data_IF_446862036158
#
_entry.id   IF_446862036158
#
_cell.length_a   1.000
_cell.length_b   1.000
_cell.length_c   1.000
_cell.angle_alpha   90.00
_cell.angle_beta   90.00
_cell.angle_gamma   90.00
#
_symmetry.space_group_name_H-M   'P 1'
#
loop_
_entity.id
_entity.type
_entity.pdbx_description
1 polymer ?
#
# COMPACT_ATOMS: atom_id res chain seq x y z
N UNK A 1 9.27 32.49 6.46
CA UNK A 1 8.40 31.48 6.60
C UNK A 1 8.67 30.55 7.50
N UNK A 2 8.51 30.40 8.88
CA UNK A 2 8.96 29.57 10.30
C UNK A 2 8.38 28.35 9.16
N UNK A 3 9.28 27.18 9.89
CA UNK A 3 9.52 26.25 9.43
C UNK A 3 7.91 25.38 9.59
N UNK A 4 7.09 25.01 10.78
CA UNK A 4 6.28 24.99 10.81
C UNK A 4 5.01 25.15 10.23
N UNK A 5 5.08 26.43 9.48
CA UNK A 5 4.71 27.21 8.72
C UNK A 5 4.45 26.23 7.14
N UNK A 6 6.06 25.98 6.92
CA UNK A 6 6.26 25.56 5.16
C UNK A 6 5.00 23.77 5.61
N UNK A 7 5.61 23.79 6.67
CA UNK A 7 4.70 22.21 7.12
C UNK A 7 3.19 21.92 6.61
N UNK A 8 2.61 23.48 7.30
CA UNK A 8 0.85 22.92 7.07
C UNK A 8 0.60 23.70 5.50
N UNK A 9 1.59 24.39 4.83
CA UNK A 9 1.18 25.00 3.75
C UNK A 9 1.54 23.71 2.58
N UNK A 10 2.56 23.02 2.65
CA UNK A 10 2.49 21.66 2.00
C UNK A 10 1.53 20.87 2.33
N UNK A 11 0.53 20.40 3.66
CA UNK A 11 0.09 19.90 3.78
C UNK A 11 -1.37 20.26 3.27
N UNK A 12 -1.67 21.51 3.33
CA UNK A 12 -3.31 22.31 3.08
C UNK A 12 -2.65 22.24 1.06
N UNK A 13 -1.46 22.08 0.15
CA UNK A 13 -1.15 21.74 -0.95
C UNK A 13 -1.75 19.89 -1.19
N UNK A 14 -1.25 19.84 -0.44
CA UNK A 14 -1.38 18.13 -0.70
C UNK A 14 -2.96 17.92 -0.83
N UNK A 15 -3.90 18.23 0.31
CA UNK A 15 -5.08 18.20 0.26
C UNK A 15 -6.08 18.29 -1.02
N UNK A 16 -5.42 19.08 -1.70
CA UNK A 16 -5.97 19.72 -3.26
C UNK A 16 -5.87 18.55 -4.46
N UNK A 17 -4.83 17.36 -4.25
CA UNK A 17 -4.83 16.31 -5.06
C UNK A 17 -5.54 15.21 -4.57
N UNK A 18 -5.61 15.23 -2.92
CA UNK A 18 -6.34 14.34 -2.23
C UNK A 18 -7.96 14.55 -2.62
N UNK A 19 -8.04 16.04 -2.83
CA UNK A 19 -10.13 15.57 -3.16
C UNK A 19 -10.28 15.77 -4.85
N UNK A 20 -9.33 16.35 -5.33
CA UNK A 20 -9.01 15.67 -7.03
C UNK A 20 -9.48 14.46 -7.07
N UNK A 21 -8.22 13.39 -6.27
CA UNK A 21 -8.49 11.47 -6.53
C UNK A 21 -9.91 11.55 -6.29
N UNK A 22 -10.31 12.15 -4.92
CA UNK A 22 -11.92 11.74 -4.05
C UNK A 22 -12.86 11.89 -5.34
N UNK A 23 -12.81 13.00 -5.77
CA UNK A 23 -13.82 13.93 -6.68
C UNK A 23 -13.72 12.91 -8.37
N UNK A 24 -13.03 12.47 -8.84
CA UNK A 24 -12.32 11.24 -10.16
C UNK A 24 -13.45 9.97 -9.52
N UNK A 25 -12.79 9.68 -8.71
CA UNK A 25 -13.89 8.07 -7.69
C UNK A 25 -15.01 8.16 -7.49
N UNK A 26 -15.75 9.81 -6.98
CA UNK A 26 -17.29 9.87 -6.64
C UNK A 26 -17.72 9.90 -8.01
N UNK A 27 -17.17 10.34 -9.50
CA UNK A 27 -17.91 10.92 -10.90
C UNK A 27 -18.08 9.93 -11.29
N UNK A 28 -16.38 8.94 -11.04
CA UNK A 28 -17.07 7.51 -11.64
C UNK A 28 -17.87 6.41 -11.08
N UNK A 29 -18.03 6.50 -9.92
CA UNK A 29 -18.99 5.74 -8.90
C UNK A 29 -20.41 5.88 -9.56
N UNK A 30 -20.25 7.14 -9.94
CA UNK A 30 -22.09 7.38 -10.50
C UNK A 30 -22.28 6.64 -12.05
N UNK A 31 -21.15 5.99 -12.45
CA UNK A 31 -21.03 6.37 -14.20
C UNK A 31 -21.00 4.74 -14.22
N UNK A 32 -20.66 4.00 -13.77
CA UNK A 32 -20.62 2.39 -13.45
C UNK A 32 -21.13 1.33 -12.92
N UNK A 33 -21.50 0.46 -13.41
CA UNK A 33 -21.88 -0.66 -12.29
C UNK A 33 -20.93 -1.59 -11.45
N UNK A 34 -21.55 -2.54 -10.88
CA UNK A 34 -20.72 -3.90 -9.93
C UNK A 34 -19.69 -4.02 -11.01
N UNK A 35 -18.82 -4.54 -10.68
CA UNK A 35 -17.46 -5.44 -11.42
C UNK A 35 -17.74 -7.01 -10.92
N UNK A 36 -17.19 -7.93 -11.38
CA UNK A 36 -17.53 -9.21 -10.71
C UNK A 36 -16.32 -9.62 -9.83
N UNK A 37 -15.15 -8.74 -9.87
CA UNK A 37 -14.69 -9.32 -9.05
C UNK A 37 -14.77 -8.26 -7.29
N UNK A 38 -15.47 -8.17 -7.62
CA UNK A 38 -15.99 -7.15 -6.25
C UNK A 38 -17.10 -7.98 -5.21
N UNK A 39 -17.91 -8.02 -6.46
CA UNK A 39 -18.90 -9.07 -5.61
C UNK A 39 -18.81 -10.12 -4.42
N UNK A 40 -17.53 -11.20 -5.20
CA UNK A 40 -16.84 -12.34 -4.48
C UNK A 40 -16.86 -11.47 -2.74
N UNK A 41 -15.84 -10.26 -3.30
CA UNK A 41 -15.03 -9.37 -1.73
C UNK A 41 -15.85 -9.23 -0.98
N UNK A 42 -17.18 -8.38 -1.69
CA UNK A 42 -18.73 -8.17 -0.88
C UNK A 42 -19.24 -9.03 -0.01
N UNK A 43 -19.43 -10.29 -0.87
CA UNK A 43 -20.21 -11.69 0.02
C UNK A 43 -19.61 -12.09 1.32
N UNK A 44 -17.87 -11.62 1.60
CA UNK A 44 -17.21 -12.21 2.52
C UNK A 44 -17.68 -12.03 3.63
N UNK A 45 -18.19 -10.16 3.36
CA UNK A 45 -18.87 -9.37 4.33
C UNK A 45 -20.34 -9.91 5.85
N UNK A 46 -20.81 -10.70 4.98
CA UNK A 46 -21.92 -11.51 5.65
C UNK A 46 -21.11 -12.65 6.23
N UNK A 47 -20.00 -13.60 5.56
CA UNK A 47 -19.41 -14.78 6.39
C UNK A 47 -18.04 -14.28 7.48
N UNK A 48 -18.12 -13.19 8.13
CA UNK A 48 -16.89 -12.91 9.14
C UNK A 48 -16.17 -13.60 9.41
N UNK A 49 -15.06 -13.97 8.99
CA UNK A 49 -13.90 -14.74 9.76
C UNK A 49 -12.61 -14.18 9.87
N UNK A 50 -11.56 -15.26 10.83
CA UNK A 50 -10.27 -14.83 10.97
C UNK A 50 -9.73 -14.51 9.42
N UNK A 51 -9.94 -15.99 8.43
CA UNK A 51 -9.56 -16.04 6.78
C UNK A 51 -10.10 -16.85 6.19
N UNK A 52 -9.70 -16.72 4.87
CA UNK A 52 -10.24 -17.37 3.83
C UNK A 52 -9.47 -18.39 3.03
N UNK A 53 -9.78 -18.91 2.55
CA UNK A 53 -9.46 -19.57 1.00
C UNK A 53 -8.34 -18.83 -0.16
N UNK A 54 -8.72 -17.51 0.16
CA UNK A 54 -8.23 -16.82 -1.02
C UNK A 54 -7.39 -15.39 -0.78
N UNK A 55 -7.92 -15.18 0.39
CA UNK A 55 -7.35 -13.81 1.39
C UNK A 55 -7.89 -13.65 2.64
N UNK A 56 -7.03 -12.64 3.18
CA UNK A 56 -7.07 -12.40 4.65
C UNK A 56 -8.45 -11.69 4.96
N UNK A 57 -8.61 -11.45 6.50
CA UNK A 57 -9.93 -10.97 6.73
C UNK A 57 -10.24 -9.49 6.35
N UNK A 58 -9.13 -9.06 6.50
CA UNK A 58 -9.18 -7.30 6.16
C UNK A 58 -10.51 -7.12 4.95
N UNK A 59 -10.61 -7.37 4.00
CA UNK A 59 -11.91 -7.28 2.94
C UNK A 59 -12.65 -7.69 3.38
N UNK A 60 -12.97 -8.25 4.12
CA UNK A 60 -14.35 -9.09 4.41
C UNK A 60 -14.93 -7.60 5.33
N UNK A 61 -13.79 -7.17 6.63
CA UNK A 61 -14.63 -6.71 7.89
C UNK A 61 -15.06 -5.28 7.46
N UNK A 62 -14.23 -4.89 5.87
CA UNK A 62 -14.76 -3.27 5.14
C UNK A 62 -16.23 -3.35 4.58
N UNK A 63 -16.33 -4.92 4.07
CA UNK A 63 -17.02 -4.60 3.37
C UNK A 63 -18.22 -5.09 4.27
N UNK A 64 -18.29 -5.75 5.38
CA UNK A 64 -19.44 -6.08 6.85
C UNK A 64 -19.30 -4.31 7.24
N UNK A 65 -18.54 -3.70 7.23
CA UNK A 65 -18.69 -1.83 7.98
C UNK A 65 -19.11 -0.98 6.87
N UNK A 66 -19.12 -1.56 5.65
CA UNK A 66 -19.35 -0.63 4.59
C UNK A 66 -21.19 -1.02 4.19
N UNK A 67 -21.38 -1.76 3.61
CA UNK A 67 -22.44 -2.47 3.44
C UNK A 67 -23.87 -2.35 4.74
N UNK A 68 -23.78 -1.92 6.62
CA UNK A 68 -23.70 -1.86 7.49
C UNK A 68 -24.26 -0.28 7.35
N UNK A 69 -23.12 0.79 7.23
CA UNK A 69 -23.37 1.79 7.00
C UNK A 69 -24.12 2.86 6.41
N UNK A 70 -23.93 2.51 5.06
CA UNK A 70 -24.15 2.79 3.79
C UNK A 70 -24.90 2.00 2.77
N UNK A 71 -25.31 0.98 2.96
CA UNK A 71 -26.39 -0.07 2.31
C UNK A 71 -26.11 -0.76 1.26
N UNK A 72 -26.52 -1.31 0.77
CA UNK A 72 -26.48 -2.12 -0.55
C UNK A 72 -26.27 -1.01 -1.86
N UNK A 73 -25.03 -0.34 -1.73
CA UNK A 73 -25.17 0.41 -3.13
C UNK A 73 -23.86 0.85 -4.00
N UNK A 74 -23.40 1.00 -4.93
CA UNK A 74 -22.28 1.00 -5.64
C UNK A 74 -21.14 1.70 -4.82
N UNK A 75 -22.10 3.40 -4.06
CA UNK A 75 -21.51 4.32 -3.82
C UNK A 75 -20.65 3.52 -2.21
N UNK A 76 -21.64 2.37 -1.58
CA UNK A 76 -20.95 1.78 -0.52
C UNK A 76 -20.33 1.15 -0.45
N UNK A 77 -20.05 -0.05 -1.35
CA UNK A 77 -19.15 -0.42 -2.05
C UNK A 77 -17.62 -0.33 -1.91
N UNK A 78 -17.46 1.07 -3.06
CA UNK A 78 -16.34 1.87 -3.24
C UNK A 78 -16.13 3.30 -2.41
N UNK A 79 -16.85 3.30 -1.48
CA UNK A 79 -16.65 4.78 -0.78
C UNK A 79 -14.89 4.62 -0.12
N UNK A 80 -14.85 3.28 0.68
CA UNK A 80 -13.88 3.11 1.12
C UNK A 80 -12.11 2.51 0.68
N UNK A 81 -12.51 2.01 -0.70
CA UNK A 81 -11.73 2.66 -1.36
C UNK A 81 -11.36 3.63 -2.19
N UNK A 82 -12.51 4.11 -2.28
CA UNK A 82 -11.69 5.80 -2.86
C UNK A 82 -11.16 6.96 -1.22
N UNK A 83 -11.14 6.85 -0.13
CA UNK A 83 -11.09 7.01 1.24
C UNK A 83 -9.78 6.15 1.30
N UNK A 84 -9.00 5.30 1.10
CA UNK A 84 -7.74 4.73 0.63
C UNK A 84 -7.15 5.05 -0.33
N UNK A 85 -7.81 5.33 -1.57
CA UNK A 85 -7.07 6.27 -2.72
C UNK A 85 -6.61 7.36 -2.10
N UNK A 86 -7.22 8.34 -1.34
CA UNK A 86 -7.15 9.62 -1.07
C UNK A 86 -6.00 9.44 0.26
N UNK A 87 -6.12 8.82 0.98
CA UNK A 87 -5.14 8.74 2.08
C UNK A 87 -3.51 7.94 1.25
N UNK A 88 -3.54 7.28 0.00
CA UNK A 88 -2.25 6.55 -0.43
C UNK A 88 -1.94 8.52 -1.25
N UNK A 89 -2.65 9.08 -1.79
CA UNK A 89 -2.49 10.70 -2.12
C UNK A 89 -1.38 11.40 -1.40
N UNK A 90 -1.81 11.28 -0.14
CA UNK A 90 -1.67 11.94 0.93
C UNK A 90 -0.36 11.85 1.51
N UNK A 91 0.18 10.62 1.60
CA UNK A 91 0.94 9.87 2.46
C UNK A 91 2.18 10.08 0.96
N UNK A 92 1.44 10.26 -0.39
CA UNK A 92 2.54 10.47 -1.73
C UNK A 92 3.29 11.37 -1.22
N UNK A 93 1.95 12.49 -1.15
CA UNK A 93 2.68 13.97 -1.22
C UNK A 93 3.85 14.25 -0.03
N UNK A 94 3.30 13.78 1.50
CA UNK A 94 3.89 13.84 2.28
C UNK A 94 5.70 12.87 2.11
N UNK A 95 5.63 11.50 1.72
CA UNK A 95 7.12 11.30 1.56
C UNK A 95 7.88 11.95 0.32
N UNK A 96 7.05 12.81 -0.47
CA UNK A 96 7.90 13.62 -1.08
C UNK A 96 8.58 14.53 -0.26
N UNK A 97 7.80 15.78 0.41
CA UNK A 97 7.66 16.34 1.29
C UNK A 97 9.20 16.33 1.97
N UNK A 98 8.87 14.86 2.76
CA UNK A 98 10.12 14.52 3.77
C UNK A 98 11.23 13.80 2.80
N UNK A 99 11.23 13.54 1.44
CA UNK A 99 12.33 13.22 0.69
C UNK A 99 13.16 14.92 0.21
N UNK A 100 12.76 16.00 0.83
CA UNK A 100 12.84 17.36 0.26
C UNK A 100 12.31 18.12 -0.76
N UNK A 101 11.30 17.74 -1.46
CA UNK A 101 10.73 17.91 -2.46
C UNK A 101 9.61 18.98 -2.00
N UNK A 102 9.53 20.01 -3.34
CA UNK A 102 8.79 21.16 -3.23
C UNK A 102 7.77 21.12 -3.86
N UNK A 103 6.77 22.16 -4.28
CA UNK A 103 5.49 21.75 -4.36
C UNK A 103 5.47 21.41 -5.94
N UNK A 104 6.31 21.86 -6.71
CA UNK A 104 6.76 20.68 -7.69
C UNK A 104 6.69 19.53 -7.97
N UNK A 105 7.66 19.68 -7.04
CA UNK A 105 7.88 17.84 -6.39
C UNK A 105 6.45 17.16 -6.42
N UNK A 106 5.91 17.37 -5.34
CA UNK A 106 4.55 17.11 -4.94
C UNK A 106 3.68 17.10 -5.76
N UNK A 107 3.16 18.24 -6.54
CA UNK A 107 2.41 18.22 -7.37
C UNK A 107 2.41 16.85 -8.51
N UNK A 108 3.57 16.76 -9.29
CA UNK A 108 3.92 15.98 -10.07
C UNK A 108 4.12 14.49 -9.40
N UNK A 109 4.48 13.79 -8.38
CA UNK A 109 4.45 12.74 -7.70
C UNK A 109 3.08 12.78 -7.36
N UNK A 110 1.94 13.34 -6.70
CA UNK A 110 0.55 13.02 -6.60
C UNK A 110 0.08 12.87 -8.18
N UNK A 111 0.05 13.89 -9.26
CA UNK A 111 -0.66 13.64 -10.43
C UNK A 111 0.16 12.30 -11.24
N UNK A 112 1.11 12.24 -10.62
CA UNK A 112 1.59 10.56 -11.82
C UNK A 112 0.59 9.77 -10.56
N UNK A 113 0.46 9.33 -9.60
CA UNK A 113 -0.20 8.21 -9.02
C UNK A 113 -1.35 8.46 -9.44
N UNK A 114 -2.27 9.66 -9.73
CA UNK A 114 -3.67 10.03 -10.18
C UNK A 114 -4.35 9.77 -11.20
N UNK A 115 -2.97 9.90 -12.08
CA UNK A 115 -3.32 9.67 -13.90
C UNK A 115 -2.43 8.27 -14.02
N UNK A 116 -1.75 7.42 -13.27
CA UNK A 116 -1.45 6.25 -13.23
C UNK A 116 -2.53 4.85 -13.34
N UNK A 117 -2.78 4.03 -15.01
CA UNK A 117 -3.90 3.19 -14.79
C UNK A 117 -3.83 2.58 -13.95
N UNK A 118 -3.16 1.85 -13.47
CA UNK A 118 -2.56 0.93 -12.42
C UNK A 118 -3.14 1.37 -10.92
N UNK A 119 -2.88 2.63 -10.77
CA UNK A 119 -3.61 3.36 -9.45
C UNK A 119 -4.88 3.58 -9.44
N UNK A 120 -5.44 4.28 -10.66
CA UNK A 120 -6.77 4.72 -10.96
C UNK A 120 -7.88 3.03 -11.22
N UNK A 121 -7.38 2.15 -11.42
CA UNK A 121 -7.83 0.81 -11.40
C UNK A 121 -8.44 0.55 -9.87
N UNK A 122 -7.18 -0.02 -9.39
CA UNK A 122 -7.07 -0.42 -7.66
C UNK A 122 -7.74 0.19 -6.88
N UNK A 123 -7.35 2.00 -7.37
CA UNK A 123 -7.80 2.43 -6.49
C UNK A 123 -9.44 3.18 -6.40
N UNK A 124 -10.20 2.08 -7.63
CA UNK A 124 -11.72 2.91 -7.94
C UNK A 124 -12.16 1.17 -7.49
N UNK A 125 -11.80 0.23 -7.69
CA UNK A 125 -12.44 -1.77 -7.10
C UNK A 125 -12.47 -1.44 -5.85
N UNK A 126 -13.73 -2.07 -5.59
CA UNK A 126 -13.57 -2.87 -3.74
C UNK A 126 -12.79 -4.20 -3.98
N UNK A 127 -11.20 -3.87 -3.68
CA UNK A 127 -10.54 -5.05 -4.05
C UNK A 127 -9.15 -5.14 -3.03
N UNK A 128 -8.68 -5.96 -2.40
CA UNK A 128 -7.96 -6.16 -1.58
C UNK A 128 -6.54 -4.93 -1.89
N UNK A 129 -6.06 -4.62 -3.35
CA UNK A 129 -5.50 -4.04 -3.91
C UNK A 129 -4.86 -2.85 -3.46
N UNK A 130 -5.71 -1.77 -3.19
CA UNK A 130 -5.55 -0.56 -3.04
C UNK A 130 -5.05 -0.28 -1.37
N UNK A 131 -6.15 -1.75 -0.88
CA UNK A 131 -5.81 -1.51 1.11
C UNK A 131 -4.50 -1.57 0.94
N UNK A 132 -3.74 -2.83 0.14
CA UNK A 132 -2.57 -3.46 0.17
C UNK A 132 -1.30 -2.25 -0.07
N UNK A 133 -2.01 -1.82 -1.04
CA UNK A 133 -0.72 -0.34 -1.14
C UNK A 133 -1.05 1.09 -0.66
N UNK A 134 -1.70 1.00 0.42
CA UNK A 134 -2.18 1.88 1.13
C UNK A 134 -0.91 1.20 2.54
N UNK A 135 -0.97 0.08 2.34
CA UNK A 135 0.01 -0.38 3.70
C UNK A 135 1.36 -0.12 3.57
N UNK A 136 1.87 -0.60 2.12
CA UNK A 136 2.61 -0.68 1.78
C UNK A 136 3.61 1.19 2.05
N UNK A 137 2.70 1.90 1.03
CA UNK A 137 3.12 3.05 1.27
C UNK A 137 3.09 4.26 2.71
N UNK A 138 1.98 3.79 3.54
CA UNK A 138 2.30 4.05 4.76
C UNK A 138 3.40 3.54 5.63
N UNK A 139 4.51 2.46 5.43
CA UNK A 139 5.20 2.04 5.84
C UNK A 139 6.52 2.58 5.70
N UNK A 140 6.40 2.53 4.30
CA UNK A 140 7.68 3.75 3.67
C UNK A 140 7.11 5.15 4.18
N UNK A 141 5.89 5.72 4.30
CA UNK A 141 6.16 7.03 5.37
C UNK A 141 6.89 6.82 6.56
N UNK A 142 6.41 5.91 7.27
CA UNK A 142 6.80 5.61 8.59
C UNK A 142 8.73 5.14 9.17
N UNK A 143 8.43 4.63 7.92
CA UNK A 143 10.03 4.22 8.03
C UNK A 143 10.63 5.68 7.72
N UNK A 144 10.59 6.53 6.60
CA UNK A 144 11.74 7.88 6.35
C UNK A 144 11.11 8.88 7.58
N UNK A 145 10.01 8.56 8.41
CA UNK A 145 9.70 9.46 9.38
C UNK A 145 10.65 9.03 10.82
N UNK A 146 10.54 7.67 11.07
CA UNK A 146 11.97 7.31 11.35
C UNK A 146 13.18 7.56 11.28
N UNK A 147 13.56 7.77 10.03
CA UNK A 147 14.97 7.94 9.93
C UNK A 147 15.14 9.13 9.76
N UNK A 148 14.30 9.99 9.10
CA UNK A 148 14.49 11.42 10.01
C UNK A 148 14.32 11.90 11.09
N UNK A 149 13.69 11.60 12.65
CA UNK A 149 13.51 12.28 13.53
C UNK A 149 13.94 11.06 14.94
N UNK A 150 14.17 9.69 14.30
CA UNK A 150 15.08 8.55 15.22
C UNK A 150 13.79 8.23 16.04
N UNK A 151 12.59 8.62 16.35
CA UNK A 151 11.21 8.49 17.13
C UNK A 151 11.06 7.11 17.41
N UNK A 152 10.95 6.44 17.82
CA UNK A 152 10.59 4.72 18.01
C UNK A 152 9.03 4.67 18.03
N UNK A 153 8.33 5.74 17.82
CA UNK A 153 7.29 5.04 17.98
C UNK A 153 6.64 5.43 16.21
N UNK A 154 7.53 5.80 15.30
CA UNK A 154 6.85 5.38 14.31
C UNK A 154 7.62 3.85 13.86
N UNK A 155 8.23 3.30 14.34
CA UNK A 155 8.80 1.65 13.79
C UNK A 155 7.44 0.66 15.03
N UNK A 156 7.16 1.05 15.90
CA UNK A 156 6.02 0.66 16.37
C UNK A 156 4.54 0.61 15.47
N UNK A 157 4.74 1.69 14.61
CA UNK A 157 3.54 1.97 13.60
C UNK A 157 3.86 1.32 12.37
N UNK A 158 5.20 0.89 12.34
CA UNK A 158 5.40 -0.07 11.33
C UNK A 158 5.33 -1.59 11.31
N UNK A 159 5.30 -1.89 12.58
CA UNK A 159 5.06 -2.85 13.06
C UNK A 159 3.55 -3.46 12.88
N UNK A 160 2.56 -2.10 13.31
CA UNK A 160 1.35 -2.10 13.07
C UNK A 160 0.72 -2.33 11.82
N UNK A 161 1.26 -1.09 10.65
CA UNK A 161 1.20 -1.10 9.61
C UNK A 161 1.41 -3.06 8.84
N UNK A 162 2.41 -3.91 8.93
CA UNK A 162 2.69 -5.40 8.45
C UNK A 162 1.87 -5.99 8.96
N UNK A 163 1.33 -5.69 10.49
CA UNK A 163 0.64 -6.84 10.99
C UNK A 163 -0.79 -6.68 10.11
N UNK A 164 -1.21 -5.31 9.99
CA UNK A 164 -2.59 -5.15 9.27
C UNK A 164 -2.58 -5.25 7.66
N UNK A 165 -1.40 -4.45 7.10
CA UNK A 165 -0.83 -5.29 5.68
C UNK A 165 -1.11 -6.72 5.65
N UNK A 166 -0.48 -7.75 6.53
CA UNK A 166 -0.45 -9.11 6.70
C UNK A 166 -2.06 -9.65 6.61
N UNK A 167 -3.07 -8.94 7.21
CA UNK A 167 -4.24 -9.31 7.48
C UNK A 167 -5.03 -8.85 6.43
N UNK A 168 -4.44 -7.80 5.20
CA UNK A 168 -5.33 -7.62 4.12
C UNK A 168 -4.64 -7.92 2.94
N UNK A 169 -3.68 -8.80 2.77
CA UNK A 169 -2.73 -9.35 1.72
C UNK A 169 -1.84 -9.92 2.04
N UNK A 170 -1.12 -10.96 2.00
CA UNK A 170 -0.02 -11.95 2.02
C UNK A 170 1.18 -11.65 1.36
N UNK A 171 1.18 -10.50 0.10
CA UNK A 171 1.69 -9.61 -0.35
C UNK A 171 2.84 -8.88 0.24
N UNK A 172 2.13 -8.95 1.59
CA UNK A 172 2.61 -7.65 2.47
C UNK A 172 4.21 -8.29 3.20
N UNK A 173 4.29 -9.85 3.17
CA UNK A 173 5.22 -10.75 4.12
C UNK A 173 6.97 -9.92 2.48
N UNK A 174 6.42 -10.31 1.13
CA UNK A 174 7.34 -9.89 0.13
C UNK A 174 7.76 -8.74 -0.10
N UNK A 175 7.06 -7.24 0.11
CA UNK A 175 7.39 -6.46 0.62
C UNK A 175 7.86 -5.77 2.24
N UNK A 176 7.99 -6.52 3.10
CA UNK A 176 8.49 -6.31 4.44
C UNK A 176 9.83 -7.55 4.34
N UNK A 177 10.01 -8.36 3.15
CA UNK A 177 11.83 -9.20 3.77
C UNK A 177 12.41 -8.14 2.78
N UNK A 178 11.63 -7.00 1.46
CA UNK A 178 12.18 -6.94 0.46
C UNK A 178 13.71 -5.66 1.05
N UNK A 179 12.28 -4.90 1.90
CA UNK A 179 12.48 -3.85 2.88
C UNK A 179 13.81 -3.91 4.45
N UNK A 180 13.29 -5.33 4.67
CA UNK A 180 14.46 -5.53 5.32
C UNK A 180 16.22 -5.83 4.58
N UNK A 181 15.70 -6.56 3.87
CA UNK A 181 17.33 -7.26 2.79
C UNK A 181 17.68 -5.69 2.39
N UNK A 182 16.94 -5.03 2.20
CA UNK A 182 17.00 -3.53 1.63
C UNK A 182 17.60 -2.89 2.83
N UNK A 183 17.43 -3.03 3.53
CA UNK A 183 17.81 -2.01 4.81
C UNK A 183 19.59 -2.71 5.56
N UNK A 184 19.58 -4.06 5.22
CA UNK A 184 20.32 -5.59 5.45
C UNK A 184 21.98 -4.79 4.36
N UNK A 185 21.78 -4.35 3.47
CA UNK A 185 22.36 -3.89 2.58
C UNK A 185 22.92 -2.30 2.23
N UNK A 186 22.05 -1.85 2.89
CA UNK A 186 22.21 -0.63 3.11
C UNK A 186 22.82 0.22 4.54
N UNK A 187 23.64 1.53 4.51
CA UNK A 187 24.05 1.95 4.92
C UNK A 187 23.26 1.89 7.00
N UNK A 188 21.79 1.53 6.48
CA UNK A 188 21.16 1.65 7.85
C UNK A 188 20.61 0.62 8.54
N UNK A 189 21.73 -0.54 7.87
CA UNK A 189 21.76 -1.86 8.48
C UNK A 189 21.75 -1.89 9.96
N UNK A 190 22.53 -1.12 10.88
CA UNK A 190 22.37 -0.71 12.43
C UNK A 190 21.12 -0.69 12.84
N UNK A 191 19.85 -0.34 11.97
CA UNK A 191 18.71 -0.47 12.23
C UNK A 191 18.03 -1.71 12.80
N UNK A 192 18.27 -2.46 12.16
CA UNK A 192 17.70 -4.08 12.54
C UNK A 192 18.53 -4.77 13.84
N UNK A 193 19.31 -3.83 14.35
CA UNK A 193 19.54 -4.50 15.95
C UNK A 193 18.80 -3.69 17.11
N UNK A 194 18.19 -2.56 16.56
CA UNK A 194 17.38 -1.71 17.38
C UNK A 194 16.44 -2.09 18.31
N UNK A 195 16.34 -2.51 19.64
CA UNK A 195 15.34 -3.41 20.53
C UNK A 195 13.97 -2.77 20.02
N UNK A 196 13.40 -1.70 19.28
CA UNK A 196 12.11 -0.94 19.08
C UNK A 196 12.18 -1.92 17.91
N UNK A 197 13.01 -2.25 17.15
CA UNK A 197 12.26 -3.30 15.43
C UNK A 197 11.73 -4.84 16.10
N UNK A 198 12.46 -5.10 17.48
CA UNK A 198 11.88 -6.18 18.29
C UNK A 198 10.43 -6.37 18.76
N UNK A 199 10.53 -5.47 19.12
CA UNK A 199 9.13 -4.95 19.73
C UNK A 199 8.16 -4.28 18.25
N UNK A 200 8.16 -3.88 17.19
CA UNK A 200 8.05 -3.89 16.21
C UNK A 200 7.31 -5.08 15.49
N UNK A 201 8.50 -5.96 15.66
CA UNK A 201 8.27 -7.24 14.58
C UNK A 201 6.84 -8.06 15.48
N UNK A 202 7.29 -7.95 17.05
CA UNK A 202 6.46 -8.94 18.14
C UNK A 202 4.94 -8.24 17.88
N UNK A 203 4.81 -6.85 17.38
CA UNK A 203 3.57 -6.10 17.43
C UNK A 203 2.76 -6.58 16.11
N UNK A 204 3.51 -6.89 15.00
CA UNK A 204 3.07 -7.13 13.75
C UNK A 204 2.90 -8.98 14.04
N UNK A 205 3.90 -9.97 14.56
CA UNK A 205 3.16 -10.90 14.55
C UNK A 205 1.71 -10.91 15.93
N UNK A 206 1.50 -10.57 16.50
CA UNK A 206 0.32 -10.24 17.36
C UNK A 206 -0.86 -9.91 16.67
N UNK A 207 -0.84 -9.15 15.91
CA UNK A 207 -1.46 -8.69 15.22
C UNK A 207 -2.57 -9.54 13.62
N UNK A 208 -1.24 -9.95 13.55
CA UNK A 208 -1.73 -10.91 12.15
C UNK A 208 -2.08 -12.64 12.88
N UNK A 209 -1.38 -12.50 13.99
CA UNK A 209 -1.78 -14.13 15.15
C UNK A 209 -3.22 -14.40 14.75
N UNK A 210 -4.56 -14.07 14.86
CA UNK A 210 -5.60 -14.76 15.01
C UNK A 210 -5.64 -15.43 13.45
N UNK A 211 -5.38 -14.92 12.38
CA UNK A 211 -5.63 -15.22 10.75
C UNK A 211 -4.36 -16.16 10.76
N UNK A 212 -3.27 -16.22 11.06
CA UNK A 212 -2.29 -17.61 11.30
C UNK A 212 -2.69 -18.87 11.70
N UNK A 213 -3.39 -18.18 13.01
CA UNK A 213 -4.50 -19.39 13.73
C UNK A 213 -5.39 -20.25 12.90
N UNK A 214 -6.50 -19.52 12.41
CA UNK A 214 -7.23 -19.68 11.15
C UNK A 214 -6.75 -20.68 10.58
N UNK A 215 -5.68 -20.17 9.76
CA UNK A 215 -5.32 -20.71 8.97
C UNK A 215 -4.69 -22.55 8.68
N UNK A 216 -3.75 -22.31 10.48
CA UNK A 216 -3.46 -23.91 10.65
C UNK A 216 -4.96 -24.36 11.28
N UNK A 217 -5.88 -24.42 11.81
CA UNK A 217 -7.16 -25.02 11.88
C UNK A 217 -7.75 -25.47 10.69
N UNK A 218 -7.32 -24.72 9.79
CA UNK A 218 -8.04 -24.84 8.67
C UNK A 218 -7.30 -25.44 7.65
N UNK A 219 -6.01 -26.35 7.90
CA UNK A 219 -5.19 -26.78 6.58
C UNK A 219 -4.34 -26.14 5.82
N UNK A 220 -4.44 -24.82 6.04
CA UNK A 220 -3.46 -23.60 4.88
C UNK A 220 -4.44 -23.83 3.62
N UNK A 221 -5.84 -23.39 3.90
CA UNK A 221 -6.04 -23.55 2.35
C UNK A 221 -5.58 -22.29 1.31
N UNK A 222 -5.59 -21.29 1.76
CA UNK A 222 -4.35 -20.69 0.99
C UNK A 222 -3.33 -21.22 0.18
N UNK A 223 -2.54 -22.17 0.45
CA UNK A 223 -1.04 -23.04 -0.50
C UNK A 223 -2.13 -23.87 -1.28
N UNK A 224 -3.37 -24.58 -1.07
CA UNK A 224 -3.83 -25.82 -2.18
C UNK A 224 -4.58 -24.14 -3.07
N UNK A 225 -4.90 -23.39 -2.79
CA UNK A 225 -5.37 -22.03 -3.97
C UNK A 225 -4.07 -21.65 -4.60
N UNK A 226 -3.48 -20.95 -4.07
CA UNK A 226 -2.13 -20.25 -4.52
C UNK A 226 -1.67 -21.34 -5.69
N UNK A 227 -0.99 -22.82 -5.45
CA UNK A 227 -1.35 -23.88 -6.04
C UNK A 227 -2.00 -24.05 -7.24
N UNK A 228 -3.28 -24.12 -7.07
CA UNK A 228 -4.18 -24.15 -8.00
C UNK A 228 -4.07 -22.85 -9.16
N UNK A 229 -4.19 -21.77 -8.35
CA UNK A 229 -3.94 -20.57 -9.56
C UNK A 229 -2.72 -20.95 -9.93
N UNK A 230 -1.59 -20.87 -9.83
CA UNK A 230 -0.32 -21.03 -10.89
C UNK A 230 -0.39 -22.38 -11.21
N UNK A 231 -1.34 -23.46 -11.08
CA UNK A 231 -1.57 -23.70 -12.34
C UNK A 231 -2.51 -23.89 -13.85
N UNK A 232 -3.92 -22.92 -13.15
CA UNK A 232 -4.88 -22.92 -13.90
C UNK A 232 -4.88 -21.39 -14.66
N UNK A 233 -4.08 -20.81 -14.12
CA UNK A 233 -4.40 -19.00 -14.05
C UNK A 233 -3.28 -18.54 -14.71
N UNK A 234 -1.96 -18.68 -14.00
CA UNK A 234 -0.92 -18.04 -14.05
C UNK A 234 0.07 -19.06 -15.39
N UNK A 235 -0.17 -19.86 -15.55
CA UNK A 235 0.72 -20.59 -16.90
C UNK A 235 0.81 -20.21 -18.25
N UNK A 236 0.76 -19.34 -18.63
CA UNK A 236 0.84 -18.75 -19.39
C UNK A 236 1.37 -17.39 -19.58
N UNK A 237 1.61 -16.81 -17.80
CA UNK A 237 2.50 -15.70 -17.82
C UNK A 237 3.87 -15.69 -17.55
N UNK A 238 4.61 -15.14 -18.57
CA UNK A 238 5.91 -14.71 -18.19
C UNK A 238 6.62 -13.67 -17.21
N UNK A 239 7.50 -13.98 -16.62
CA UNK A 239 8.03 -12.66 -15.77
C UNK A 239 8.82 -11.76 -17.00
N UNK A 240 9.08 -12.02 -18.31
CA UNK A 240 8.66 -10.43 -19.21
C UNK A 240 7.60 -9.99 -19.41
N UNK A 241 6.49 -10.72 -19.85
CA UNK A 241 5.08 -10.13 -19.72
C UNK A 241 4.77 -9.40 -18.70
N UNK A 242 4.81 -10.32 -17.26
CA UNK A 242 4.55 -9.20 -16.43
C UNK A 242 5.40 -7.79 -16.19
N UNK A 243 6.70 -7.87 -16.08
CA UNK A 243 7.57 -6.76 -16.03
C UNK A 243 7.27 -5.90 -17.29
N UNK A 244 6.68 -6.21 -18.88
CA UNK A 244 6.06 -5.15 -19.98
C UNK A 244 5.04 -5.04 -19.02
N UNK A 245 3.72 -5.77 -18.82
CA UNK A 245 2.52 -5.15 -18.13
C UNK A 245 2.69 -3.95 -17.25
N UNK A 246 3.62 -4.27 -16.49
CA UNK A 246 4.39 -3.32 -15.26
C UNK A 246 3.93 -1.76 -16.19
N UNK A 247 5.00 -1.97 -16.68
CA UNK A 247 5.70 -0.40 -17.38
C UNK A 247 4.20 0.29 -18.19
N UNK A 248 3.78 -0.61 -19.34
CA UNK A 248 2.28 -0.48 -20.00
C UNK A 248 1.43 0.52 -18.99
N UNK A 249 0.99 -0.44 -17.37
CA UNK A 249 -0.16 -0.19 -16.79
C UNK A 249 0.09 1.27 -15.89
N UNK A 250 1.18 1.78 -16.22
CA UNK A 250 2.08 3.06 -15.55
C UNK A 250 1.86 3.89 -16.09
N UNK A 251 1.37 3.82 -17.74
CA UNK A 251 1.27 4.73 -18.65
C UNK A 251 2.36 5.94 -18.23
N UNK A 252 2.02 7.45 -18.51
CA UNK A 252 3.28 8.38 -18.24
C UNK A 252 3.88 8.69 -16.85
N UNK A 253 3.27 8.09 -15.97
CA UNK A 253 3.97 7.99 -14.93
C UNK A 253 5.03 6.86 -14.83
N UNK A 254 5.26 6.24 -15.86
CA UNK A 254 6.45 5.72 -16.38
C UNK A 254 7.74 6.50 -15.87
N UNK A 255 7.57 7.66 -16.54
CA UNK A 255 8.81 8.34 -16.89
C UNK A 255 9.30 9.32 -15.06
N UNK A 256 8.40 9.46 -14.49
CA UNK A 256 8.27 9.84 -13.16
C UNK A 256 9.05 8.98 -12.40
N UNK A 257 8.59 8.06 -11.77
CA UNK A 257 8.81 6.58 -11.18
C UNK A 257 9.93 6.19 -11.84
N UNK A 258 10.69 6.02 -13.14
CA UNK A 258 12.06 5.61 -13.06
C UNK A 258 12.96 6.57 -13.09
N UNK A 259 12.60 8.20 -13.33
CA UNK A 259 13.74 8.56 -12.71
C UNK A 259 13.96 9.39 -11.78
N UNK A 260 12.59 9.30 -10.50
CA UNK A 260 13.03 9.01 -9.41
C UNK A 260 13.63 7.79 -8.74
N UNK A 261 13.46 6.75 -9.31
CA UNK A 261 13.92 5.48 -8.83
C UNK A 261 15.59 5.72 -8.80
N UNK A 262 15.96 5.74 -10.18
CA UNK A 262 17.43 5.87 -10.57
C UNK A 262 17.57 7.21 -9.60
N UNK A 263 17.09 8.46 -9.82
CA UNK A 263 17.78 9.23 -8.48
C UNK A 263 17.73 8.82 -7.23
N UNK A 264 16.38 7.72 -6.79
CA UNK A 264 16.57 7.52 -5.43
C UNK A 264 18.16 6.47 -5.26
N UNK A 265 18.46 5.13 -6.22
CA UNK A 265 19.41 4.93 -6.33
C UNK A 265 20.86 5.45 -6.31
N UNK A 266 20.74 6.22 -6.90
CA UNK A 266 22.33 6.75 -7.78
C UNK A 266 22.75 8.32 -6.55
N UNK A 267 21.87 8.94 -6.26
CA UNK A 267 21.78 9.99 -5.73
C UNK A 267 22.53 9.76 -4.40
N UNK A 268 23.58 10.57 -4.19
CA UNK A 268 24.08 10.97 -2.72
C UNK A 268 23.11 11.87 -1.61
N UNK A 269 22.50 12.67 -2.17
CA UNK A 269 21.78 13.52 -1.50
C UNK A 269 20.52 12.62 -0.62
N UNK A 270 20.12 11.62 -1.22
CA UNK A 270 18.99 10.61 -0.67
C UNK A 270 19.77 9.09 -0.11
N UNK A 271 21.11 9.14 -0.03
CA UNK A 271 21.66 8.12 0.51
C UNK A 271 21.94 7.20 1.76
N UNK A 272 20.88 8.03 2.66
CA UNK A 272 19.93 7.47 3.91
C UNK A 272 18.67 6.73 3.37
N UNK A 273 18.17 6.98 2.32
CA UNK A 273 16.67 6.03 1.90
C UNK A 273 17.35 5.04 0.33
N UNK A 274 18.08 4.98 0.51
CA UNK A 274 18.85 3.96 -0.47
C UNK A 274 18.11 2.30 -0.46
N UNK A 275 17.96 2.00 0.63
CA UNK A 275 17.35 0.89 1.24
C UNK A 275 16.16 0.85 0.26
N UNK A 276 15.38 1.86 0.42
CA UNK A 276 14.06 1.71 -0.45
C UNK A 276 14.00 1.10 -1.92
N UNK A 277 15.44 1.74 -2.69
CA UNK A 277 15.49 1.31 -3.87
C UNK A 277 15.91 0.10 -4.07
N UNK A 278 16.78 -0.28 -3.06
CA UNK A 278 17.61 -1.70 -3.31
C UNK A 278 15.80 -2.75 -3.20
N UNK A 279 15.34 -2.41 -1.83
CA UNK A 279 14.01 -3.14 -1.42
C UNK A 279 13.07 -3.49 -2.80
N UNK A 280 13.10 -2.08 -3.55
CA UNK A 280 12.37 -2.32 -4.43
C UNK A 280 12.90 -3.49 -5.76
N UNK A 281 14.40 -3.60 -5.98
CA UNK A 281 14.97 -4.47 -7.16
C UNK A 281 14.67 -5.82 -7.07
N UNK A 282 14.45 -6.16 -5.61
CA UNK A 282 14.08 -7.63 -4.60
C UNK A 282 12.62 -8.12 -5.01
#
# INVERSE_FOLDING_TARGET
MNYQNRRAAYSNFILIFVAIKVALNLVAISNFGFHRDELLHLTLGDHLDWGYKEVPPFIALLAKISMSVFGDSIFASRILTTIASGVIIWLTGLITRELGGRKFAIALACLSMILAPAFAASGYLFQPVVFDQLWWVLAVWLLIKYINTTDAAYLYGVGATVGVGMLTKYTMVFFTVALIIGILISKQRKLLFNRHILGAALLAFIIFLPNLIWQWQHNFPVINHMSELRSTQLEHISAGDFIMQQLLVNGIALFVWLAGFLFLLFSFKLRKFQFLAIGYIL
#
